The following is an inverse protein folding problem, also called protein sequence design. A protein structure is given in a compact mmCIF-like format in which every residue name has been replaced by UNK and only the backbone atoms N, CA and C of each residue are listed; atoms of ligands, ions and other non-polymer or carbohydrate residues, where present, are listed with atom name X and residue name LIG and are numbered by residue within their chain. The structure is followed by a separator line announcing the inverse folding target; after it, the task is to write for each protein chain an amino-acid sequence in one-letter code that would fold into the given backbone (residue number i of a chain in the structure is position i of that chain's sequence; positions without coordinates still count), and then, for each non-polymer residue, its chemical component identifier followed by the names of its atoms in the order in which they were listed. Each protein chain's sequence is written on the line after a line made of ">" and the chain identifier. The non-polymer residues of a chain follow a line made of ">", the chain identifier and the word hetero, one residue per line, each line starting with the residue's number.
data_IF_046962413041
#
_entry.id   IF_046962413041
#
_cell.length_a   1.000
_cell.length_b   1.000
_cell.length_c   1.000
_cell.angle_alpha   90.00
_cell.angle_beta   90.00
_cell.angle_gamma   90.00
#
_symmetry.space_group_name_H-M   'P 1'
#
loop_
_entity.id
_entity.type
_entity.pdbx_description
1 polymer ?
#
# COMPACT_ATOMS: atom_id res chain seq x y z
N UNK A 1 61.00 -23.10 -17.78
CA UNK A 1 60.37 -21.99 -18.49
C UNK A 1 59.48 -21.28 -17.80
N UNK A 2 59.21 -19.51 -17.81
CA UNK A 2 59.80 -18.53 -18.33
C UNK A 2 59.11 -18.54 -19.76
N UNK A 3 58.22 -17.18 -20.30
CA UNK A 3 57.91 -15.88 -19.99
C UNK A 3 56.74 -15.76 -20.24
N UNK A 4 56.01 -14.28 -19.61
CA UNK A 4 56.47 -13.29 -19.66
C UNK A 4 56.14 -12.73 -18.12
N UNK A 5 55.99 -11.19 -17.66
CA UNK A 5 55.52 -10.25 -16.95
C UNK A 5 55.39 -9.45 -17.26
N UNK A 6 54.64 -8.43 -17.69
CA UNK A 6 54.74 -7.11 -17.85
C UNK A 6 53.40 -6.28 -17.78
N UNK A 7 53.03 -5.06 -17.25
CA UNK A 7 54.37 -4.13 -16.76
C UNK A 7 53.72 -2.85 -15.98
N UNK A 8 53.77 -2.38 -14.56
CA UNK A 8 53.61 -1.50 -14.52
C UNK A 8 54.14 0.17 -15.07
N UNK A 9 53.12 1.31 -15.43
CA UNK A 9 53.46 2.48 -14.64
C UNK A 9 52.13 3.02 -14.30
N UNK A 10 52.29 3.73 -13.09
CA UNK A 10 51.49 5.14 -12.55
C UNK A 10 52.13 6.20 -12.99
N UNK A 11 51.62 7.27 -13.75
CA UNK A 11 51.42 8.56 -13.41
C UNK A 11 50.06 9.32 -13.74
N UNK A 12 49.90 10.88 -13.30
CA UNK A 12 50.15 11.89 -12.54
C UNK A 12 49.67 12.96 -13.08
N UNK A 13 49.37 13.64 -12.47
CA UNK A 13 49.27 15.41 -12.83
C UNK A 13 48.44 16.72 -13.86
N UNK A 14 47.19 16.74 -13.28
CA UNK A 14 47.08 18.26 -13.06
C UNK A 14 46.95 18.94 -14.66
N UNK A 15 45.91 19.66 -14.60
CA UNK A 15 46.00 20.77 -15.68
C UNK A 15 44.66 21.25 -14.62
N UNK A 16 44.25 22.56 -14.10
CA UNK A 16 43.88 23.65 -13.98
C UNK A 16 43.21 24.66 -15.40
N UNK A 17 42.35 25.06 -15.32
CA UNK A 17 41.30 26.18 -14.70
C UNK A 17 40.43 25.73 -15.39
N UNK A 18 38.72 26.68 -15.07
CA UNK A 18 38.52 27.48 -15.01
C UNK A 18 37.22 28.24 -14.57
N UNK A 19 36.27 28.25 -13.67
CA UNK A 19 34.49 28.66 -13.62
C UNK A 19 34.19 29.87 -13.70
N UNK A 20 33.36 30.27 -14.64
CA UNK A 20 32.21 30.75 -13.76
C UNK A 20 30.93 29.82 -14.46
N UNK A 21 29.94 30.56 -13.44
CA UNK A 21 28.45 29.73 -13.04
C UNK A 21 28.09 31.34 -13.53
N UNK A 22 26.23 31.31 -13.84
CA UNK A 22 25.30 30.19 -13.61
C UNK A 22 24.33 30.36 -14.32
N UNK A 23 23.30 29.28 -14.84
CA UNK A 23 22.07 29.80 -14.79
C UNK A 23 21.00 28.78 -14.69
N UNK A 24 20.00 28.37 -13.54
CA UNK A 24 18.63 27.80 -13.98
C UNK A 24 18.42 26.26 -14.39
N UNK A 25 17.43 26.06 -12.89
CA UNK A 25 16.52 24.72 -13.25
C UNK A 25 17.23 23.39 -13.54
N UNK A 26 16.43 22.52 -12.78
CA UNK A 26 15.79 21.99 -11.38
C UNK A 26 16.31 20.81 -10.53
N UNK A 27 16.05 21.14 -9.80
CA UNK A 27 16.39 19.42 -8.63
C UNK A 27 15.13 18.83 -9.06
N UNK A 28 15.64 17.89 -10.00
CA UNK A 28 15.18 16.13 -9.82
C UNK A 28 15.03 15.23 -8.70
N UNK A 29 14.57 15.48 -7.56
CA UNK A 29 14.60 14.94 -6.09
C UNK A 29 14.79 13.45 -6.53
N UNK A 30 15.47 12.90 -5.75
CA UNK A 30 15.64 11.23 -6.56
C UNK A 30 14.31 11.02 -4.95
N UNK A 31 13.07 10.84 -5.48
CA UNK A 31 12.12 10.09 -5.25
C UNK A 31 12.44 8.96 -4.37
N UNK A 32 12.92 8.87 -2.77
CA UNK A 32 12.41 8.13 -1.71
C UNK A 32 11.66 7.47 -2.18
N UNK A 33 11.42 5.97 -2.25
CA UNK A 33 9.42 5.83 -2.16
C UNK A 33 8.86 6.93 -1.04
N UNK A 34 8.10 7.36 -1.36
CA UNK A 34 7.20 8.17 -0.45
C UNK A 34 6.25 7.37 -0.28
N UNK A 35 7.11 6.72 1.13
CA UNK A 35 6.35 5.91 2.41
C UNK A 35 5.66 7.14 3.00
N UNK A 36 4.52 7.32 2.58
CA UNK A 36 3.69 8.03 2.99
C UNK A 36 3.22 8.34 4.62
N UNK A 37 3.91 9.25 5.24
CA UNK A 37 4.01 8.81 6.69
C UNK A 37 2.50 9.23 7.11
N UNK A 38 1.52 9.39 6.56
CA UNK A 38 0.51 9.01 7.88
C UNK A 38 0.46 7.22 8.30
N UNK A 39 1.11 7.96 9.80
CA UNK A 39 1.00 7.07 10.41
C UNK A 39 0.42 8.00 11.94
N UNK A 40 -0.52 7.51 11.67
CA UNK A 40 -2.09 7.73 12.84
C UNK A 40 -1.83 6.37 13.47
N UNK A 41 -0.82 5.81 14.53
CA UNK A 41 -1.17 4.67 14.68
C UNK A 41 -1.39 3.38 14.33
N UNK A 42 -1.17 3.02 13.23
CA UNK A 42 -1.75 1.65 12.40
C UNK A 42 -1.84 0.42 13.27
N UNK A 43 -3.15 -0.19 13.79
CA UNK A 43 -3.39 -1.14 13.70
C UNK A 43 -3.18 -2.08 12.77
N UNK A 44 -2.02 -3.03 13.43
CA UNK A 44 -1.94 -3.71 11.74
C UNK A 44 -3.01 -4.85 11.52
N UNK A 45 -4.00 -4.38 10.32
CA UNK A 45 -4.99 -4.78 9.94
C UNK A 45 -6.04 -4.05 9.73
N UNK A 46 -6.13 -2.80 10.13
CA UNK A 46 -7.08 -1.74 9.68
C UNK A 46 -6.84 -0.54 8.50
N UNK A 47 -8.18 -0.67 7.62
CA UNK A 47 -8.39 0.42 7.06
C UNK A 47 -9.49 0.97 6.73
N UNK A 48 -9.20 2.42 6.95
CA UNK A 48 -10.66 3.39 6.27
C UNK A 48 -10.82 3.36 4.67
N UNK A 49 -12.19 2.80 4.40
CA UNK A 49 -12.32 2.94 3.00
C UNK A 49 -13.44 4.34 2.88
N UNK A 50 -13.80 4.67 1.49
CA UNK A 50 -15.10 5.31 0.97
C UNK A 50 -16.45 3.76 0.88
N UNK A 51 -17.10 4.33 0.98
CA UNK A 51 -18.61 3.79 0.77
C UNK A 51 -18.25 3.20 -1.27
N UNK A 52 -18.43 4.59 -1.54
CA UNK A 52 -18.12 4.63 -3.36
C UNK A 52 -17.14 3.91 -3.61
N UNK A 53 -16.30 3.05 -2.96
CA UNK A 53 -15.20 2.44 -3.46
C UNK A 53 -15.46 0.73 -3.49
N UNK A 54 -15.84 0.49 -4.84
CA UNK A 54 -16.12 -1.00 -5.13
C UNK A 54 -15.38 -1.73 -3.94
N UNK A 55 -16.38 -3.19 -3.36
CA UNK A 55 -15.25 -4.18 -2.80
C UNK A 55 -14.66 -4.80 -3.80
N UNK A 56 -14.97 -5.01 -5.07
CA UNK A 56 -13.62 -5.53 -6.12
C UNK A 56 -12.31 -4.84 -6.00
N UNK A 57 -12.43 -3.72 -6.03
CA UNK A 57 -11.14 -3.04 -6.12
C UNK A 57 -10.14 -3.25 -4.86
N UNK A 58 -11.65 -2.55 -4.10
CA UNK A 58 -10.35 -3.03 -2.33
C UNK A 58 -9.73 -4.13 -2.47
N UNK A 59 -10.52 -5.33 -2.74
CA UNK A 59 -9.91 -6.76 -2.68
C UNK A 59 -8.53 -6.93 -3.72
N UNK A 60 -8.50 -6.57 -4.93
CA UNK A 60 -7.89 -5.98 -5.82
C UNK A 60 -6.52 -5.34 -5.53
N UNK A 61 -6.99 -4.36 -4.52
CA UNK A 61 -5.65 -3.63 -3.90
C UNK A 61 -4.79 -4.26 -2.71
N UNK A 62 -5.97 -5.38 -1.70
CA UNK A 62 -5.32 -6.22 -0.99
C UNK A 62 -4.42 -7.45 -1.63
N UNK A 63 -4.74 -7.95 -2.45
CA UNK A 63 -4.20 -8.86 -2.82
C UNK A 63 -3.05 -8.60 -3.72
N UNK A 64 -3.02 -7.25 -4.41
CA UNK A 64 -1.67 -6.67 -4.82
C UNK A 64 -1.03 -6.40 -3.95
N UNK A 65 -1.23 -5.95 -2.63
CA UNK A 65 -0.21 -5.67 -1.58
C UNK A 65 0.49 -6.51 -0.87
N UNK A 66 -0.46 -8.37 -1.20
CA UNK A 66 0.64 -9.53 -0.95
C UNK A 66 0.04 -9.77 0.39
N UNK A 67 -1.27 -9.43 0.50
CA UNK A 67 -1.84 -9.60 2.14
C UNK A 67 -2.89 -10.88 2.23
N UNK A 68 -2.18 -11.66 2.95
CA UNK A 68 -3.13 -13.10 3.06
C UNK A 68 -4.37 -13.34 3.57
N UNK A 69 -5.20 -14.00 2.85
CA UNK A 69 -6.57 -14.02 3.17
C UNK A 69 -7.17 -14.17 4.30
N UNK A 70 -7.77 -13.45 4.78
CA UNK A 70 -8.10 -13.11 6.08
C UNK A 70 -9.17 -13.97 6.52
N UNK A 71 -9.12 -14.57 7.57
CA UNK A 71 -10.18 -15.95 8.38
C UNK A 71 -11.74 -14.80 8.73
N UNK A 72 -10.98 -13.66 9.34
CA UNK A 72 -12.35 -12.72 9.41
C UNK A 72 -12.15 -11.41 8.88
N UNK A 73 -13.25 -10.62 8.29
CA UNK A 73 -13.27 -9.09 8.14
C UNK A 73 -14.01 -8.42 9.06
N UNK A 74 -13.99 -7.85 10.11
CA UNK A 74 -15.09 -6.89 10.72
C UNK A 74 -15.37 -5.21 9.82
N UNK A 75 -16.48 -5.08 9.30
CA UNK A 75 -16.85 -3.83 8.97
C UNK A 75 -17.68 -2.92 9.55
N UNK A 76 -16.85 -1.47 9.98
CA UNK A 76 -17.33 -0.79 10.77
C UNK A 76 -17.94 0.33 9.96
N UNK A 77 -19.66 0.67 10.00
CA UNK A 77 -19.92 1.66 9.53
C UNK A 77 -21.06 2.65 10.54
N UNK A 78 -21.28 3.98 9.97
CA UNK A 78 -22.25 4.91 10.96
C UNK A 78 -23.73 3.82 11.22
N UNK A 79 -24.01 3.56 9.83
CA UNK A 79 -25.45 3.16 9.48
C UNK A 79 -25.36 1.54 9.12
N UNK A 80 -25.20 0.66 9.40
CA UNK A 80 -24.66 -0.75 9.23
C UNK A 80 -25.81 -1.21 8.20
N UNK A 81 -27.42 -0.72 9.11
CA UNK A 81 -28.36 -1.35 7.54
C UNK A 81 -28.71 -0.16 6.90
N UNK A 82 -28.04 0.80 6.08
CA UNK A 82 -28.27 1.98 5.31
C UNK A 82 -27.67 0.43 4.03
N UNK A 83 -28.69 1.00 2.96
CA UNK A 83 -29.16 0.32 1.55
C UNK A 83 -27.94 0.15 1.02
N UNK A 84 -26.99 1.25 0.85
CA UNK A 84 -25.73 1.05 0.41
C UNK A 84 -24.45 0.24 1.10
N UNK A 85 -24.74 0.18 2.31
CA UNK A 85 -23.75 -0.33 3.01
C UNK A 85 -24.09 -2.08 2.94
N UNK A 86 -25.23 -2.49 3.10
CA UNK A 86 -25.74 -3.37 2.95
C UNK A 86 -25.28 -3.95 1.65
N UNK A 87 -25.74 -3.47 0.85
CA UNK A 87 -25.49 -3.37 -0.57
C UNK A 87 -24.26 -3.95 -1.42
N UNK A 88 -23.21 -2.87 -0.56
CA UNK A 88 -21.33 -3.06 -0.72
C UNK A 88 -21.08 -4.31 0.25
N UNK A 89 -21.70 -4.73 1.27
CA UNK A 89 -21.44 -6.04 2.27
C UNK A 89 -22.20 -7.27 1.30
N UNK A 90 -22.93 -7.17 0.61
CA UNK A 90 -23.47 -8.34 -0.14
C UNK A 90 -22.68 -9.11 -1.54
N UNK A 91 -22.15 -7.50 -1.63
CA UNK A 91 -21.26 -7.62 -3.05
C UNK A 91 -19.71 -7.96 -2.61
N UNK A 92 -19.10 -7.83 -1.05
CA UNK A 92 -18.27 -8.54 -1.03
C UNK A 92 -18.27 -9.91 -0.27
N UNK A 93 -19.35 -10.73 -0.26
CA UNK A 93 -19.71 -11.15 0.37
C UNK A 93 -19.50 -12.24 -0.95
N UNK A 94 -20.16 -11.92 -2.08
CA UNK A 94 -20.10 -12.55 -3.31
C UNK A 94 -18.57 -12.68 -4.16
N UNK A 95 -17.90 -11.73 -3.78
CA UNK A 95 -16.46 -11.70 -3.99
C UNK A 95 -15.43 -12.11 -3.29
N UNK A 96 -16.06 -12.82 -1.93
CA UNK A 96 -15.34 -13.81 -1.34
C UNK A 96 -15.60 -15.27 -1.34
N UNK A 97 -17.14 -15.75 -1.82
CA UNK A 97 -17.24 -16.71 -2.14
C UNK A 97 -16.68 -16.92 -3.79
N UNK A 98 -17.10 -15.89 -4.87
CA UNK A 98 -16.29 -16.71 -5.69
C UNK A 98 -14.62 -16.43 -6.00
N UNK A 99 -13.66 -16.00 -4.63
CA UNK A 99 -12.47 -16.42 -4.76
C UNK A 99 -12.29 -17.80 -3.56
N UNK A 100 -13.36 -18.21 -3.40
CA UNK A 100 -13.22 -19.34 -2.12
C UNK A 100 -13.00 -19.21 -1.20
N UNK A 101 -12.68 -18.38 -0.68
CA UNK A 101 -12.65 -17.44 0.59
C UNK A 101 -13.28 -17.92 1.60
N UNK A 102 -12.70 -18.75 3.32
CA UNK A 102 -13.59 -18.96 4.25
C UNK A 102 -13.90 -18.00 5.10
N UNK A 103 -13.54 -16.77 4.61
CA UNK A 103 -13.94 -15.21 5.16
C UNK A 103 -15.00 -15.00 6.22
N UNK A 104 -15.00 -15.20 7.57
CA UNK A 104 -16.15 -14.25 8.12
C UNK A 104 -16.60 -13.00 8.38
N UNK A 105 -17.20 -12.55 7.37
CA UNK A 105 -17.75 -10.91 7.64
C UNK A 105 -18.83 -10.80 9.01
N UNK A 106 -17.92 -9.79 10.07
CA UNK A 106 -19.01 -8.69 11.28
C UNK A 106 -19.10 -7.54 10.60
N UNK A 107 -20.53 -7.22 11.43
CA UNK A 107 -20.91 -5.65 10.99
C UNK A 107 -20.89 -5.03 12.43
N UNK A 108 -20.48 -4.06 12.57
CA UNK A 108 -20.34 -3.13 13.56
C UNK A 108 -21.00 -1.74 13.10
N UNK A 109 -21.35 -1.17 14.10
CA UNK A 109 -21.67 0.51 14.16
C UNK A 109 -20.88 1.42 15.26
N UNK A 110 -20.13 2.09 14.05
CA UNK A 110 -19.66 3.18 15.10
C UNK A 110 -19.95 4.57 14.08
N UNK A 111 -20.95 5.47 15.48
CA UNK A 111 -21.77 6.95 14.74
C UNK A 111 -20.38 7.99 15.02
N UNK A 112 -19.32 7.88 14.89
CA UNK A 112 -17.96 8.86 14.61
C UNK A 112 -17.66 8.61 12.89
N UNK A 113 -17.76 7.51 12.74
CA UNK A 113 -17.66 7.40 10.86
C UNK A 113 -18.55 8.10 10.20
N UNK A 114 -18.47 9.06 8.93
CA UNK A 114 -19.27 9.63 8.44
C UNK A 114 -19.76 8.55 7.61
N UNK A 115 -21.17 8.66 7.07
CA UNK A 115 -22.34 7.86 6.14
C UNK A 115 -21.40 7.35 4.97
N UNK A 116 -20.56 7.84 4.29
CA UNK A 116 -19.62 7.15 3.37
C UNK A 116 -18.25 6.82 3.58
N UNK A 117 -18.54 6.29 4.94
CA UNK A 117 -17.23 5.52 5.33
C UNK A 117 -17.30 4.24 6.06
N UNK A 118 -16.60 3.63 5.53
CA UNK A 118 -16.58 2.32 6.27
C UNK A 118 -15.01 1.80 6.79
N UNK A 119 -14.57 1.55 7.88
CA UNK A 119 -13.74 1.13 8.38
C UNK A 119 -13.59 -0.93 8.25
N UNK A 120 -12.78 -1.15 8.06
CA UNK A 120 -12.60 -2.61 7.63
C UNK A 120 -11.31 -3.05 8.33
N UNK A 121 -11.82 -4.16 9.40
CA UNK A 121 -10.42 -5.17 10.25
C UNK A 121 -10.45 -6.55 9.87
N UNK A 122 -9.19 -6.00 9.40
CA UNK A 122 -8.88 -8.14 8.83
C UNK A 122 -7.97 -8.62 10.02
N UNK A 123 -8.56 -10.05 10.25
CA UNK A 123 -8.34 -10.51 11.42
C UNK A 123 -8.49 -12.29 11.41
N UNK A 124 -6.91 -12.43 12.25
CA UNK A 124 -6.65 -14.03 11.51
C UNK A 124 -6.34 -14.21 10.60
N UNK A 125 -5.03 -15.12 10.23
CA UNK A 125 -4.56 -15.11 8.92
C UNK A 125 -4.52 -16.87 8.86
N UNK A 126 -4.76 -17.32 7.64
CA UNK A 126 -4.43 -18.45 7.58
C UNK A 126 -3.00 -19.12 6.97
N UNK A 127 -2.34 -19.76 7.77
CA UNK A 127 -0.63 -19.86 7.61
C UNK A 127 -0.65 -20.62 6.11
#
# INVERSE_FOLDING_TARGET
>A
MRSQQLARPQPEASRQTLSPQPAGTAATTQAQPQRDEDKPNQVPGTTSLKLSTSPRDWLARHDASGAQTPLKIRITAAEPDATAVQTWLTQLRDQLKHRGWPTRIELAQDRSLGTDQLRLELSGVVP
#
